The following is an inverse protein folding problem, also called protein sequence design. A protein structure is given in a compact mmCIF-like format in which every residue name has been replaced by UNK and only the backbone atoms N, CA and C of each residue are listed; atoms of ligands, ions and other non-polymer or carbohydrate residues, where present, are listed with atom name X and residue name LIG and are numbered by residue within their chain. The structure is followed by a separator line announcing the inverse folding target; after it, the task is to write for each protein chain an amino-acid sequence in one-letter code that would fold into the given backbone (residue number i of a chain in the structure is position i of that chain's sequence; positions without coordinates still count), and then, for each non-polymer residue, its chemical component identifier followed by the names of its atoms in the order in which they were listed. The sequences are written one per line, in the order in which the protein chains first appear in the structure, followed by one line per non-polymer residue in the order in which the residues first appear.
data_IF_628746058577
#
_entry.id   IF_628746058577
#
_cell.length_a   1.000
_cell.length_b   1.000
_cell.length_c   1.000
_cell.angle_alpha   90.00
_cell.angle_beta   90.00
_cell.angle_gamma   90.00
#
_symmetry.space_group_name_H-M   'P 1'
#
loop_
_entity.id
_entity.type
_entity.pdbx_description
1 polymer ?
#
# COMPACT_ATOMS: atom_id res chain seq x y z
N UNK A 1 11.74 -55.62 58.46
CA UNK A 1 11.74 -56.36 57.51
C UNK A 1 10.41 -55.94 56.41
N UNK A 2 10.85 -55.12 55.98
CA UNK A 2 11.57 -55.00 54.50
C UNK A 2 10.51 -55.45 53.31
N UNK A 3 10.04 -54.27 52.76
CA UNK A 3 9.70 -54.33 51.43
C UNK A 3 8.63 -53.33 50.70
N UNK A 4 7.75 -52.65 51.61
CA UNK A 4 6.75 -51.26 50.57
C UNK A 4 7.26 -49.89 49.88
N UNK A 5 9.11 -49.68 50.03
CA UNK A 5 9.21 -48.96 50.18
C UNK A 5 9.99 -48.83 48.16
N UNK A 6 9.78 -49.65 47.32
CA UNK A 6 10.31 -49.33 46.22
C UNK A 6 9.55 -49.58 45.10
N UNK A 7 8.18 -49.04 45.21
CA UNK A 7 7.09 -48.94 44.28
C UNK A 7 6.86 -47.18 43.90
N UNK A 8 7.43 -46.40 44.46
CA UNK A 8 6.97 -45.47 44.38
C UNK A 8 8.06 -44.24 42.96
N UNK A 9 9.35 -45.10 43.12
CA UNK A 9 9.59 -44.71 41.79
C UNK A 9 9.70 -44.02 40.54
N UNK A 10 8.64 -45.16 39.97
CA UNK A 10 8.13 -45.20 38.40
C UNK A 10 7.15 -44.79 37.92
N UNK A 11 5.84 -44.48 38.86
CA UNK A 11 4.67 -43.80 38.87
C UNK A 11 4.71 -41.97 38.43
N UNK A 12 6.12 -41.40 38.82
CA UNK A 12 5.74 -40.26 38.33
C UNK A 12 6.77 -39.71 37.54
N UNK A 13 8.14 -40.50 36.60
CA UNK A 13 8.02 -40.25 35.31
C UNK A 13 7.27 -39.71 34.05
N UNK A 14 6.20 -40.55 34.09
CA UNK A 14 5.23 -40.64 32.46
C UNK A 14 4.24 -39.32 32.75
N UNK A 15 4.58 -38.31 33.76
CA UNK A 15 3.41 -37.64 33.81
C UNK A 15 4.08 -36.20 33.07
N UNK A 16 5.11 -36.00 33.22
CA UNK A 16 5.94 -34.99 33.09
C UNK A 16 6.01 -34.48 31.17
N UNK A 17 5.71 -34.91 30.61
CA UNK A 17 5.84 -35.28 28.60
C UNK A 17 4.83 -34.97 27.69
N UNK A 18 3.60 -34.11 28.46
CA UNK A 18 2.64 -33.90 27.82
C UNK A 18 2.04 -32.38 27.74
N UNK A 19 2.66 -31.11 28.20
CA UNK A 19 2.65 -30.01 28.27
C UNK A 19 3.28 -29.48 26.87
N UNK A 20 3.29 -30.00 26.15
CA UNK A 20 3.89 -29.48 24.50
C UNK A 20 2.64 -28.38 24.22
N UNK A 21 2.79 -27.24 24.76
CA UNK A 21 1.83 -26.33 24.51
C UNK A 21 2.08 -26.07 22.96
N UNK A 22 0.84 -26.38 22.15
CA UNK A 22 1.01 -25.68 20.74
C UNK A 22 1.11 -24.58 20.65
N UNK A 23 2.43 -23.79 20.52
CA UNK A 23 2.32 -23.00 20.07
C UNK A 23 2.18 -22.41 18.59
N UNK A 24 0.57 -22.30 18.48
CA UNK A 24 0.26 -22.16 17.36
C UNK A 24 1.00 -20.66 16.80
N UNK A 25 1.66 -20.82 15.90
CA UNK A 25 2.07 -19.42 15.33
C UNK A 25 1.24 -18.26 15.22
N UNK A 26 0.91 -17.62 15.53
CA UNK A 26 -0.29 -16.52 15.51
C UNK A 26 0.07 -16.06 13.90
N UNK A 27 -0.66 -16.28 13.47
CA UNK A 27 -1.19 -16.10 11.73
C UNK A 27 -1.53 -14.81 12.06
N UNK A 28 0.58 -13.86 11.54
CA UNK A 28 0.24 -12.95 11.61
C UNK A 28 -0.86 -12.74 10.65
N UNK A 29 -2.04 -11.78 10.59
CA UNK A 29 -2.80 -11.41 9.80
C UNK A 29 -1.86 -10.88 8.72
N UNK A 30 -2.41 -11.08 7.16
CA UNK A 30 -1.34 -10.46 6.49
C UNK A 30 -1.91 -9.13 6.59
N UNK A 31 -1.42 -8.25 7.01
CA UNK A 31 -1.22 -6.77 7.50
C UNK A 31 -1.26 -5.77 6.31
N UNK A 32 -1.63 -6.30 5.07
CA UNK A 32 -1.55 -5.75 3.80
C UNK A 32 -2.43 -4.83 3.90
N UNK A 33 -2.62 -3.69 4.00
CA UNK A 33 -3.10 -2.37 3.71
C UNK A 33 -4.21 -2.25 2.85
N UNK A 34 -5.36 -2.03 2.04
CA UNK A 34 -5.97 -1.80 0.65
C UNK A 34 -5.48 -0.19 0.19
N UNK A 35 -4.80 -0.67 -0.56
CA UNK A 35 -4.36 0.78 -1.22
C UNK A 35 -5.30 1.32 -2.05
N UNK A 36 -5.60 2.86 -2.13
CA UNK A 36 -6.43 2.89 -2.82
C UNK A 36 -5.90 4.78 -3.35
N UNK A 37 -5.95 4.79 -5.01
CA UNK A 37 -5.39 5.82 -5.43
C UNK A 37 -6.31 6.78 -6.26
N UNK A 38 -6.47 8.04 -5.80
CA UNK A 38 -7.62 8.48 -6.18
C UNK A 38 -7.28 9.92 -6.87
N UNK A 39 -6.74 9.82 -8.26
CA UNK A 39 -5.67 10.75 -9.13
C UNK A 39 -7.56 11.59 -9.57
N UNK A 40 -7.84 12.64 -9.08
CA UNK A 40 -8.50 13.68 -9.86
C UNK A 40 -7.85 14.01 -11.38
N UNK A 41 -8.75 14.63 -12.24
CA UNK A 41 -8.69 15.37 -13.47
C UNK A 41 -8.53 17.00 -13.36
N UNK A 42 -7.63 17.32 -13.93
CA UNK A 42 -7.57 18.93 -13.73
C UNK A 42 -8.51 19.55 -12.37
N UNK A 43 -8.15 19.22 -11.43
CA UNK A 43 -8.37 19.91 -10.18
C UNK A 43 -7.32 20.92 -10.15
N UNK A 44 -7.80 21.79 -9.52
CA UNK A 44 -7.10 23.44 -9.16
C UNK A 44 -6.66 23.44 -7.78
N UNK A 45 -5.66 24.32 -7.42
CA UNK A 45 -5.21 24.11 -5.72
C UNK A 45 -6.39 24.87 -5.19
N UNK A 46 -7.34 25.88 -5.73
CA UNK A 46 -8.71 26.47 -5.31
C UNK A 46 -9.65 26.07 -5.32
N UNK A 47 -9.58 24.50 -5.76
CA UNK A 47 -11.21 23.86 -6.09
C UNK A 47 -11.61 22.97 -4.84
N UNK A 48 -11.19 22.97 -3.42
CA UNK A 48 -11.55 22.04 -2.48
C UNK A 48 -11.58 23.23 -1.40
N UNK A 49 -12.72 22.62 -0.35
CA UNK A 49 -13.12 23.00 0.29
C UNK A 49 -11.86 23.64 1.55
N UNK A 50 -11.06 23.36 1.80
CA UNK A 50 -10.28 23.15 2.74
C UNK A 50 -9.01 23.95 2.28
N UNK A 51 -8.89 24.63 1.23
CA UNK A 51 -8.32 25.75 0.49
C UNK A 51 -8.91 26.78 -0.12
N UNK A 52 -10.36 27.39 0.64
CA UNK A 52 -10.85 27.87 0.49
C UNK A 52 -12.09 28.61 -0.10
N UNK A 53 -12.01 27.14 -1.13
CA UNK A 53 -13.31 26.96 -2.00
C UNK A 53 -14.61 27.26 -1.92
N UNK A 54 -15.61 28.14 -2.71
CA UNK A 54 -17.37 27.90 -2.64
C UNK A 54 -17.77 26.54 -3.15
N UNK A 55 -16.98 25.78 -4.05
CA UNK A 55 -17.09 24.24 -3.84
C UNK A 55 -17.60 23.25 -2.77
N UNK A 56 -18.38 22.36 -2.98
CA UNK A 56 -18.85 21.98 -1.69
C UNK A 56 -17.96 20.25 -2.19
N UNK A 57 -16.72 20.35 -1.41
CA UNK A 57 -16.36 18.97 -1.23
C UNK A 57 -16.04 18.47 0.13
N UNK A 58 -17.44 17.91 0.54
CA UNK A 58 -17.61 17.81 2.08
C UNK A 58 -16.95 16.05 2.38
N UNK A 59 -16.87 15.23 1.77
CA UNK A 59 -16.19 13.46 1.63
C UNK A 59 -14.12 14.21 1.50
N UNK A 60 -14.10 14.80 0.33
CA UNK A 60 -12.61 15.57 0.50
C UNK A 60 -12.03 16.41 1.76
N UNK A 61 -12.70 17.05 2.25
CA UNK A 61 -12.40 18.37 3.61
C UNK A 61 -12.39 17.15 4.65
N UNK A 62 -13.26 15.93 4.69
CA UNK A 62 -13.09 15.40 5.75
C UNK A 62 -11.83 14.14 5.77
N UNK A 63 -11.44 13.82 4.54
CA UNK A 63 -10.50 13.13 4.24
C UNK A 63 -8.87 14.23 4.43
N UNK A 64 -9.31 15.16 4.20
CA UNK A 64 -8.10 16.22 4.46
C UNK A 64 -8.04 16.46 6.16
N UNK A 65 -8.99 16.63 6.90
CA UNK A 65 -8.92 16.76 7.99
C UNK A 65 -8.83 16.18 8.52
N UNK A 66 -9.12 14.87 8.80
CA UNK A 66 -8.59 13.33 9.79
C UNK A 66 -7.38 12.81 8.95
N UNK A 67 -6.66 13.07 7.90
CA UNK A 67 -5.74 12.61 7.57
C UNK A 67 -4.30 13.08 7.32
N UNK A 68 -3.61 13.19 6.57
CA UNK A 68 -2.40 13.86 6.10
C UNK A 68 -2.29 14.93 5.18
N UNK A 69 -2.26 16.05 4.98
CA UNK A 69 -2.12 16.88 4.25
C UNK A 69 -1.06 17.18 3.49
N UNK A 70 -0.80 17.53 2.01
CA UNK A 70 0.76 17.55 1.61
C UNK A 70 0.21 19.28 1.13
N UNK A 71 0.45 20.17 1.70
CA UNK A 71 0.39 21.32 0.56
C UNK A 71 1.56 21.65 0.43
N UNK A 72 2.57 21.11 -0.34
CA UNK A 72 3.26 20.87 -1.27
C UNK A 72 3.60 20.03 -1.87
N UNK A 73 2.73 19.69 -2.74
CA UNK A 73 2.53 18.43 -3.45
C UNK A 73 2.74 18.49 -4.83
N UNK A 74 4.00 18.18 -6.17
CA UNK A 74 4.06 18.44 -7.08
C UNK A 74 3.81 17.71 -8.34
N UNK A 75 2.73 17.94 -9.39
CA UNK A 75 2.79 17.22 -10.55
C UNK A 75 3.22 17.54 -11.59
N UNK A 76 3.31 16.75 -12.94
CA UNK A 76 3.67 17.97 -13.88
C UNK A 76 2.69 18.23 -14.63
N UNK A 77 2.50 19.46 -15.65
CA UNK A 77 1.53 20.75 -16.00
C UNK A 77 0.55 19.87 -16.93
N UNK A 78 0.70 18.67 -16.97
CA UNK A 78 -0.45 17.52 -18.38
C UNK A 78 -0.33 16.34 -17.90
N UNK A 79 -1.40 15.77 -18.32
CA UNK A 79 -2.48 14.36 -18.03
C UNK A 79 -1.06 13.44 -17.93
N UNK A 80 -0.80 13.75 -19.52
CA UNK A 80 0.29 12.12 -19.73
C UNK A 80 1.33 12.07 -19.00
N UNK A 81 2.52 13.53 -18.94
CA UNK A 81 3.20 13.31 -18.22
C UNK A 81 3.50 13.17 -16.56
N UNK A 82 2.07 13.29 -15.84
CA UNK A 82 2.01 13.54 -14.45
C UNK A 82 1.55 12.10 -14.35
N UNK A 83 0.72 11.15 -15.24
CA UNK A 83 0.50 9.69 -15.31
C UNK A 83 1.13 8.63 -15.75
N UNK A 84 2.45 9.02 -16.34
CA UNK A 84 3.79 8.29 -16.66
C UNK A 84 4.15 8.42 -15.34
N UNK A 85 4.42 9.77 -14.90
CA UNK A 85 5.56 9.76 -13.59
C UNK A 85 4.72 8.90 -12.36
N UNK A 86 3.77 9.24 -12.08
CA UNK A 86 3.12 8.38 -11.31
C UNK A 86 3.36 6.70 -11.19
N UNK A 87 3.26 6.58 -12.45
CA UNK A 87 2.76 4.73 -12.77
C UNK A 87 4.50 4.38 -12.66
N UNK A 88 5.50 5.11 -13.05
CA UNK A 88 6.85 4.97 -13.11
C UNK A 88 7.69 4.76 -12.01
N UNK A 89 7.32 6.18 -11.41
CA UNK A 89 7.87 6.78 -10.59
C UNK A 89 9.33 7.52 -10.53
N UNK A 90 9.47 7.68 -11.70
CA UNK A 90 10.90 8.30 -12.61
C UNK A 90 10.01 9.78 -13.68
N UNK A 91 11.19 10.26 -14.13
CA UNK A 91 10.54 11.83 -14.84
C UNK A 91 10.02 11.49 -16.49
N UNK A 92 9.33 12.15 -16.48
CA UNK A 92 8.93 11.70 -18.26
C UNK A 92 9.69 11.60 -19.11
N UNK A 93 11.06 12.88 -18.79
CA UNK A 93 11.96 13.08 -19.74
C UNK A 93 12.75 11.39 -20.64
N UNK A 94 12.38 10.19 -19.82
CA UNK A 94 13.40 9.53 -19.82
C UNK A 94 12.27 8.52 -20.75
N UNK A 95 10.84 8.82 -21.34
CA UNK A 95 10.40 8.34 -22.29
C UNK A 95 10.04 8.90 -23.36
N UNK A 96 10.24 10.36 -23.48
CA UNK A 96 9.80 11.33 -24.31
C UNK A 96 8.21 12.01 -24.16
N UNK A 97 8.02 11.60 -22.92
CA UNK A 97 6.71 12.13 -22.40
C UNK A 97 6.79 13.52 -21.73
N UNK A 98 7.41 14.56 -21.73
CA UNK A 98 7.92 15.40 -21.19
C UNK A 98 6.51 16.68 -21.13
N UNK A 99 6.81 16.59 -22.93
CA UNK A 99 5.91 18.24 -23.24
C UNK A 99 4.33 17.97 -23.35
N UNK A 100 3.63 17.06 -23.53
CA UNK A 100 2.68 17.25 -24.17
C UNK A 100 1.73 16.10 -23.89
N UNK A 101 0.28 15.85 -24.19
CA UNK A 101 -0.54 14.89 -23.83
C UNK A 101 -0.26 13.40 -25.06
N UNK A 102 -0.07 12.19 -24.89
CA UNK A 102 -0.09 11.79 -25.92
C UNK A 102 -1.83 11.99 -27.10
N UNK A 103 -1.71 12.12 -28.02
CA UNK A 103 -3.07 12.98 -28.93
C UNK A 103 -3.69 10.89 -29.07
N UNK A 104 -5.02 11.42 -29.64
CA UNK A 104 -5.80 9.96 -29.39
C UNK A 104 -5.72 9.19 -30.81
N UNK A 105 -4.54 10.20 -31.66
CA UNK A 105 -4.30 9.39 -32.94
C UNK A 105 -2.51 8.92 -32.95
N UNK A 106 -2.27 9.27 -31.61
CA UNK A 106 -1.08 8.68 -31.33
C UNK A 106 -0.71 7.45 -31.58
N UNK A 107 0.70 7.29 -32.16
CA UNK A 107 1.47 5.84 -32.43
C UNK A 107 2.23 5.75 -31.32
N UNK A 108 2.63 6.48 -30.29
CA UNK A 108 3.47 6.20 -29.54
C UNK A 108 2.89 5.91 -27.50
N UNK A 109 3.38 5.91 -26.96
CA UNK A 109 2.85 5.76 -25.11
C UNK A 109 4.04 5.43 -24.67
N UNK A 110 3.52 5.18 -23.40
CA UNK A 110 4.93 4.37 -22.43
C UNK A 110 5.41 3.31 -22.86
N UNK A 111 6.48 3.09 -22.73
CA UNK A 111 7.30 1.97 -23.12
C UNK A 111 6.95 0.41 -22.22
N UNK A 112 6.69 -0.65 -23.28
CA UNK A 112 5.51 -2.06 -22.38
C UNK A 112 6.48 -2.57 -21.70
N UNK A 113 7.94 -1.96 -21.79
CA UNK A 113 8.97 -3.15 -20.97
C UNK A 113 9.53 -2.13 -19.81
N UNK A 114 8.43 -1.11 -19.00
CA UNK A 114 8.85 0.40 -17.90
C UNK A 114 8.08 -1.07 -16.94
N UNK A 115 8.11 -0.94 -15.38
CA UNK A 115 8.40 -1.37 -14.44
C UNK A 115 6.86 -0.28 -13.97
N UNK A 116 5.88 -0.66 -13.79
CA UNK A 116 4.97 -0.36 -13.16
C UNK A 116 4.15 -0.29 -11.38
N UNK A 117 4.12 0.48 -10.59
CA UNK A 117 3.57 0.64 -9.60
C UNK A 117 2.48 -0.67 -9.36
N UNK A 118 1.35 -0.96 -10.64
CA UNK A 118 1.10 -1.66 -10.16
C UNK A 118 1.27 -3.28 -10.18
N UNK A 119 2.03 -3.43 -11.35
CA UNK A 119 3.35 -4.93 -11.32
C UNK A 119 4.24 -4.88 -9.86
N UNK A 120 4.50 -3.52 -9.50
CA UNK A 120 5.75 -3.73 -8.28
C UNK A 120 4.49 -4.45 -6.89
N UNK A 121 3.18 -3.51 -7.00
CA UNK A 121 2.04 -4.05 -5.86
C UNK A 121 1.49 -5.54 -6.13
N UNK A 122 1.78 -5.99 -7.14
CA UNK A 122 0.64 -7.72 -7.58
C UNK A 122 2.65 -8.44 -7.10
N UNK A 123 3.88 -8.10 -7.43
CA UNK A 123 5.14 -8.77 -7.04
C UNK A 123 5.48 -8.75 -5.21
N UNK A 124 4.54 -7.55 -4.33
CA UNK A 124 4.26 -8.07 -3.42
C UNK A 124 3.20 -8.07 -2.56
N UNK A 125 2.36 -8.89 -3.71
CA UNK A 125 0.99 -10.07 -3.43
C UNK A 125 -0.07 -8.98 -3.08
N UNK A 126 -0.12 -7.89 -3.35
CA UNK A 126 -1.67 -7.77 -3.76
C UNK A 126 -2.42 -7.84 -4.74
#
# INVERSE_FOLDING_TARGET
MESKLKYISLSLLTGALALVAEVTPARAADNKPNIVYILADDLGWKDVGFHGSDIKTPNIDKLAATGARLEQFYAQPMCTPTRAALMTGRYPIRYGLQTFVIPSSGTYGLATDEWLLPQALKDAGY
#
